data_IF_737362666246
#
_entry.id   IF_737362666246
#
_cell.length_a   1.000
_cell.length_b   1.000
_cell.length_c   1.000
_cell.angle_alpha   90.00
_cell.angle_beta   90.00
_cell.angle_gamma   90.00
#
_symmetry.space_group_name_H-M   'P 1'
#
loop_
_entity.id
_entity.type
_entity.pdbx_description
1 polymer ?
#
# COMPACT_ATOMS: atom_id res chain seq x y z
N UNK A 1 10.88 12.81 -4.05
CA UNK A 1 9.38 13.58 -4.14
C UNK A 1 9.37 14.49 -2.93
N UNK A 2 9.12 13.90 -1.61
CA UNK A 2 8.81 14.91 -0.40
C UNK A 2 9.95 15.85 -0.47
N UNK A 3 10.85 16.02 -0.62
CA UNK A 3 11.76 17.15 -0.63
C UNK A 3 11.64 18.52 -1.50
N UNK A 4 11.14 18.08 -3.30
CA UNK A 4 10.15 18.77 -4.27
C UNK A 4 9.41 19.07 -3.48
N UNK A 5 8.46 18.50 -3.20
CA UNK A 5 6.72 18.94 -2.41
C UNK A 5 7.10 20.16 -1.45
N UNK A 6 8.02 20.04 -0.55
CA UNK A 6 8.28 20.83 0.25
C UNK A 6 9.04 21.96 -0.53
N UNK A 7 9.93 22.35 -1.08
CA UNK A 7 10.50 22.84 -1.99
C UNK A 7 9.39 24.07 -2.88
N UNK A 8 8.75 23.33 -3.72
CA UNK A 8 7.54 23.52 -4.63
C UNK A 8 6.37 23.62 -4.33
N UNK A 9 6.25 23.88 -2.97
CA UNK A 9 5.07 24.01 -1.94
C UNK A 9 3.64 22.87 -3.10
N UNK A 10 4.14 21.91 -3.13
CA UNK A 10 2.94 20.57 -3.89
C UNK A 10 2.00 19.92 -2.76
N UNK A 11 1.35 19.74 -2.99
CA UNK A 11 0.72 18.23 -2.47
C UNK A 11 1.25 16.84 -3.12
N UNK A 12 1.77 16.01 -2.42
CA UNK A 12 2.44 14.79 -2.62
C UNK A 12 1.33 13.78 -2.24
N UNK A 13 0.70 13.02 -3.48
CA UNK A 13 -0.14 11.88 -3.55
C UNK A 13 0.87 10.61 -3.66
N UNK A 14 0.58 9.27 -3.28
CA UNK A 14 1.09 8.26 -3.07
C UNK A 14 0.17 7.23 -3.38
N UNK A 15 -0.12 5.79 -4.52
CA UNK A 15 -0.50 5.05 -4.43
C UNK A 15 0.15 3.69 -3.96
N UNK A 16 -0.43 3.54 -2.51
CA UNK A 16 0.17 2.37 -2.17
C UNK A 16 -0.25 0.65 -2.37
N UNK A 17 -1.17 0.94 -3.20
CA UNK A 17 -1.63 -0.15 -3.87
C UNK A 17 -1.21 -2.06 -3.76
N UNK A 18 0.26 -1.73 -4.27
CA UNK A 18 1.23 -2.83 -3.87
C UNK A 18 2.50 -2.76 -3.11
N UNK A 19 2.13 -2.27 -1.45
CA UNK A 19 3.00 -1.50 -0.21
C UNK A 19 1.96 -1.58 0.78
N UNK A 20 0.45 -1.38 0.79
CA UNK A 20 -0.24 -1.55 2.25
C UNK A 20 -0.21 -2.83 2.83
N UNK A 21 0.42 -3.23 4.12
CA UNK A 21 0.35 -4.08 4.68
C UNK A 21 1.38 -5.31 4.50
N UNK A 22 2.66 -4.76 3.60
CA UNK A 22 3.74 -5.66 3.45
C UNK A 22 4.62 -5.05 3.28
N UNK A 23 5.27 -3.40 2.77
CA UNK A 23 5.99 -3.18 2.62
C UNK A 23 5.95 -1.88 3.69
N UNK A 24 7.72 -1.71 4.01
CA UNK A 24 8.34 -1.44 5.64
C UNK A 24 8.29 -1.93 6.55
N UNK A 25 8.47 -1.26 7.94
CA UNK A 25 9.22 -2.03 9.07
C UNK A 25 7.64 -3.25 9.71
N UNK A 26 6.28 -2.32 9.64
CA UNK A 26 5.59 -2.28 10.49
C UNK A 26 4.07 -2.50 9.01
N UNK A 27 4.64 -2.51 7.97
CA UNK A 27 4.02 -2.95 6.75
C UNK A 27 2.53 -1.78 6.89
N UNK A 28 3.26 -0.73 6.89
CA UNK A 28 2.40 0.84 6.61
C UNK A 28 2.81 1.43 5.55
N UNK A 29 3.70 1.08 4.50
CA UNK A 29 3.72 1.23 3.26
C UNK A 29 5.15 1.57 3.36
N UNK A 30 5.22 2.58 1.63
CA UNK A 30 6.45 3.35 1.19
C UNK A 30 7.12 3.99 2.10
N UNK A 31 6.35 4.72 2.26
CA UNK A 31 6.49 6.03 3.34
C UNK A 31 6.70 5.72 4.96
N UNK A 32 6.77 4.92 5.53
CA UNK A 32 7.21 3.96 6.50
C UNK A 32 8.58 3.55 6.14
N UNK A 33 8.65 3.01 5.39
CA UNK A 33 10.13 2.43 4.20
C UNK A 33 11.32 3.43 4.03
N UNK A 34 10.38 4.55 3.62
CA UNK A 34 11.62 5.46 2.89
C UNK A 34 11.64 6.77 4.24
N UNK A 35 11.32 6.48 5.68
CA UNK A 35 11.07 7.45 6.96
C UNK A 35 10.60 8.67 6.79
N UNK A 36 9.41 8.79 5.62
CA UNK A 36 9.01 9.87 5.71
C UNK A 36 7.58 9.72 5.91
N UNK A 37 7.04 9.09 6.89
CA UNK A 37 5.91 8.78 7.73
C UNK A 37 5.21 10.45 7.61
N UNK A 38 3.92 10.72 8.15
CA UNK A 38 3.39 12.19 8.18
C UNK A 38 3.86 13.14 6.87
N UNK A 39 4.50 12.82 5.83
CA UNK A 39 4.98 13.38 5.03
C UNK A 39 4.19 13.68 3.76
N UNK A 40 3.38 12.70 3.50
CA UNK A 40 2.12 12.47 2.28
C UNK A 40 0.89 12.81 2.48
N UNK A 41 0.64 13.64 1.66
CA UNK A 41 -0.67 14.40 1.76
C UNK A 41 -1.98 13.97 1.57
N UNK A 42 -1.89 12.70 0.55
CA UNK A 42 -2.85 11.85 0.09
C UNK A 42 -2.36 10.32 0.28
N UNK A 43 -2.72 9.48 0.19
CA UNK A 43 -2.36 8.10 0.23
C UNK A 43 -4.17 7.46 -0.48
N UNK A 44 -3.54 6.62 -1.69
CA UNK A 44 -4.77 5.60 -2.45
C UNK A 44 -3.96 4.47 -1.70
N UNK A 45 -5.09 3.34 -1.51
CA UNK A 45 -4.44 1.75 -1.43
C UNK A 45 -5.94 1.23 -1.98
N UNK A 46 -5.39 -0.41 -2.35
CA UNK A 46 -6.63 -1.14 -2.90
C UNK A 46 -6.58 -2.12 -1.49
N UNK A 47 -8.21 -2.42 -1.18
CA UNK A 47 -8.23 -3.69 -0.50
C UNK A 47 -8.35 -4.89 -1.22
N UNK A 48 -8.16 -4.73 -2.77
CA UNK A 48 -8.29 -6.41 -3.27
C UNK A 48 -6.69 -6.61 -3.42
N UNK A 49 -6.15 -6.56 -2.75
CA UNK A 49 -4.44 -6.95 -2.53
C UNK A 49 -4.22 -7.73 -1.15
N UNK A 50 -3.21 -7.24 -0.32
CA UNK A 50 -2.43 -7.53 0.57
C UNK A 50 -3.86 -7.47 1.97
N UNK A 51 -4.59 -6.77 1.60
CA UNK A 51 -5.91 -6.04 2.76
C UNK A 51 -7.11 -6.81 2.14
N UNK A 52 -7.04 -8.08 2.20
CA UNK A 52 -8.17 -9.30 2.32
C UNK A 52 -8.35 -9.22 0.85
N UNK A 53 -7.54 -8.64 -0.60
CA UNK A 53 -8.02 -9.79 -1.71
C UNK A 53 -9.50 -9.95 -1.92
N UNK A 54 -10.36 -8.83 -1.78
CA UNK A 54 -11.61 -8.87 -2.03
C UNK A 54 -11.83 -7.75 -3.25
N UNK A 55 -12.50 -6.68 -2.64
CA UNK A 55 -13.05 -5.57 -2.98
C UNK A 55 -12.73 -4.14 -3.02
N UNK A 56 -13.06 -3.05 -3.41
CA UNK A 56 -13.01 -1.62 -3.15
C UNK A 56 -11.13 -0.89 -2.59
N UNK A 57 -11.11 0.15 -2.10
CA UNK A 57 -9.75 1.09 -1.73
C UNK A 57 -10.17 1.94 -1.04
N UNK A 58 -9.04 2.76 -0.29
CA UNK A 58 -9.83 4.07 0.19
C UNK A 58 -8.93 5.06 -0.53
N UNK A 59 -8.81 6.21 -0.08
CA UNK A 59 -8.30 7.70 -0.05
C UNK A 59 -8.08 8.06 1.49
N UNK A 60 -7.00 8.33 1.77
CA UNK A 60 -6.16 8.97 2.90
C UNK A 60 -6.07 9.68 3.16
N UNK A 61 -6.24 10.98 3.90
CA UNK A 61 -5.21 12.01 4.03
C UNK A 61 -5.96 12.94 5.49
N UNK A 62 -5.60 14.28 5.39
CA UNK A 62 -6.29 15.33 5.95
C UNK A 62 -8.16 15.42 6.21
N UNK A 63 -8.20 15.47 6.84
CA UNK A 63 -10.13 15.39 7.31
C UNK A 63 -10.97 16.18 6.12
N UNK A 64 -10.30 17.59 5.74
CA UNK A 64 -10.91 18.14 4.64
C UNK A 64 -10.67 17.85 3.31
N UNK A 65 -9.47 16.97 3.25
CA UNK A 65 -9.75 16.63 1.90
C UNK A 65 -10.61 14.98 1.58
N UNK A 66 -10.65 14.72 2.98
CA UNK A 66 -11.20 13.63 2.70
C UNK A 66 -12.72 14.00 2.79
N UNK A 67 -13.37 14.90 3.60
CA UNK A 67 -15.07 15.62 3.25
C UNK A 67 -15.19 15.89 1.69
N UNK A 68 -14.39 16.24 0.88
CA UNK A 68 -14.46 16.90 -0.17
C UNK A 68 -14.81 16.08 -1.16
N UNK A 69 -13.86 14.94 -0.89
CA UNK A 69 -13.84 13.75 -2.12
C UNK A 69 -15.55 13.33 -1.57
N UNK A 70 -15.83 13.50 -0.68
CA UNK A 70 -17.36 12.37 -0.13
C UNK A 70 -18.03 13.35 -0.26
N UNK A 71 -17.97 14.95 -0.61
CA UNK A 71 -19.15 16.26 -1.40
C UNK A 71 -18.79 15.81 -2.71
N UNK A 72 -17.97 15.67 -3.33
CA UNK A 72 -17.61 15.95 -4.96
C UNK A 72 -17.42 14.85 -5.36
N UNK A 73 -17.10 13.65 -5.23
CA UNK A 73 -15.98 12.58 -6.00
C UNK A 73 -17.32 11.72 -6.68
N UNK A 74 -17.84 11.86 -7.87
CA UNK A 74 -18.75 11.73 -8.75
C UNK A 74 -18.89 9.50 -8.31
N UNK A 75 -17.78 8.80 -8.22
CA UNK A 75 -17.88 7.67 -7.61
C UNK A 75 -18.20 7.48 -6.25
N UNK A 76 -18.03 8.15 -5.58
CA UNK A 76 -18.86 8.14 -4.45
C UNK A 76 -20.20 8.75 -3.89
N UNK A 77 -20.39 9.15 -4.87
CA UNK A 77 -22.08 10.31 -4.69
C UNK A 77 -22.86 8.97 -5.66
N UNK A 78 -22.44 8.36 -6.73
CA UNK A 78 -23.38 7.85 -7.51
C UNK A 78 -22.88 6.80 -7.59
N UNK A 79 -22.48 5.67 -6.70
CA UNK A 79 -22.59 4.08 -6.64
C UNK A 79 -22.54 3.87 -5.08
N UNK A 80 -23.18 2.32 -5.64
CA UNK A 80 -23.29 1.50 -3.93
C UNK A 80 -22.25 1.55 -2.77
N UNK A 81 -22.32 1.84 -2.10
CA UNK A 81 -21.51 1.41 -1.03
C UNK A 81 -20.87 -0.04 -1.06
N UNK A 82 -19.26 -0.15 -0.52
CA UNK A 82 -19.18 -1.71 -0.51
C UNK A 82 -19.89 -2.60 0.64
N UNK A 83 -20.30 -4.06 0.34
CA UNK A 83 -20.70 -4.57 0.78
C UNK A 83 -20.45 -4.88 2.42
N UNK A 84 -21.24 -4.83 3.21
CA UNK A 84 -20.76 -4.91 4.91
C UNK A 84 -19.90 -6.23 5.42
N UNK A 85 -20.20 -7.31 4.41
CA UNK A 85 -19.38 -8.48 4.55
C UNK A 85 -17.60 -8.16 4.55
N UNK A 86 -17.52 -7.40 3.43
CA UNK A 86 -16.15 -6.86 2.80
C UNK A 86 -15.10 -6.06 3.65
N UNK A 87 -16.32 -5.35 4.67
CA UNK A 87 -15.62 -4.01 5.45
C UNK A 87 -15.45 -5.06 6.91
N UNK A 88 -16.00 -6.32 6.97
CA UNK A 88 -15.50 -6.57 8.35
C UNK A 88 -14.34 -7.31 7.91
N UNK A 89 -14.39 -8.22 7.18
CA UNK A 89 -12.99 -8.94 6.64
C UNK A 89 -11.90 -8.11 6.27
N UNK A 90 -12.19 -6.61 5.96
CA UNK A 90 -11.01 -5.74 5.98
C UNK A 90 -10.59 -5.03 7.32
N UNK A 91 -11.39 -5.00 7.95
CA UNK A 91 -11.18 -4.68 9.40
C UNK A 91 -10.65 -5.77 10.14
N UNK A 92 -11.05 -6.98 10.24
CA UNK A 92 -9.77 -8.21 10.60
C UNK A 92 -8.79 -7.95 10.14
N UNK A 93 -8.72 -8.31 8.59
CA UNK A 93 -7.15 -8.30 8.09
C UNK A 93 -6.48 -6.92 8.52
N UNK A 94 -6.53 -5.54 8.92
CA UNK A 94 -5.99 -4.54 9.71
C UNK A 94 -5.63 -5.31 11.23
N UNK A 95 -6.61 -5.94 11.71
CA UNK A 95 -6.59 -6.32 13.08
C UNK A 95 -4.96 -6.82 13.05
N UNK A 96 -5.37 -7.85 12.31
CA UNK A 96 -4.41 -8.83 12.06
C UNK A 96 -2.48 -8.37 11.77
N UNK A 97 -2.63 -7.42 10.81
CA UNK A 97 -1.90 -6.90 10.43
C UNK A 97 -1.23 -6.09 11.43
N UNK A 98 -1.89 -5.51 12.16
CA UNK A 98 -1.09 -4.09 13.22
C UNK A 98 -0.62 -5.46 14.37
N UNK A 99 -1.28 -6.54 14.45
CA UNK A 99 -1.03 -7.02 15.89
C UNK A 99 0.02 -7.69 15.51
N UNK A 100 0.72 -8.51 14.40
CA UNK A 100 2.07 -9.33 14.03
C UNK A 100 2.68 -8.66 12.57
N UNK A 101 4.06 -8.58 12.44
CA UNK A 101 4.87 -8.44 11.12
C UNK A 101 5.23 -9.62 10.59
N UNK A 102 4.56 -11.00 11.00
CA UNK A 102 5.32 -12.47 10.79
C UNK A 102 5.10 -12.43 9.69
N UNK A 103 3.90 -12.49 8.62
CA UNK A 103 3.59 -12.66 7.36
C UNK A 103 4.30 -11.72 6.66
N UNK A 104 4.61 -10.57 6.86
CA UNK A 104 5.54 -9.75 6.17
C UNK A 104 7.29 -9.97 6.31
N UNK A 105 7.43 -10.71 7.11
CA UNK A 105 8.61 -11.28 7.61
C UNK A 105 8.94 -12.29 6.39
N UNK A 106 8.26 -12.87 6.60
CA UNK A 106 7.72 -14.28 5.94
C UNK A 106 8.26 -13.68 4.13
N UNK A 107 7.47 -13.11 3.68
CA UNK A 107 7.46 -12.44 2.64
C UNK A 107 8.53 -12.59 2.27
N UNK A 108 9.80 -11.53 3.04
CA UNK A 108 10.32 -10.80 2.59
C UNK A 108 11.36 -11.53 2.42
N UNK A 109 11.58 -12.39 3.23
CA UNK A 109 12.41 -14.23 3.34
C UNK A 109 12.18 -14.98 2.16
N UNK A 110 10.84 -15.05 1.60
CA UNK A 110 10.79 -15.56 0.89
C UNK A 110 11.18 -15.13 -0.83
N UNK A 111 11.25 -13.68 -0.64
CA UNK A 111 11.41 -12.85 -1.71
C UNK A 111 12.54 -12.92 -2.09
N UNK A 112 13.54 -12.69 -1.16
CA UNK A 112 15.17 -13.01 -0.67
C UNK A 112 15.75 -14.35 -1.64
N UNK A 113 14.65 -15.46 -0.89
CA UNK A 113 14.94 -16.37 -1.23
C UNK A 113 14.81 -16.92 -3.10
N UNK A 114 13.59 -16.58 -3.63
CA UNK A 114 13.35 -16.40 -5.11
C UNK A 114 14.42 -15.82 -5.54
N UNK A 115 14.62 -14.54 -5.37
CA UNK A 115 15.66 -13.47 -6.26
C UNK A 115 16.50 -14.46 -6.37
N UNK A 116 17.30 -15.26 -4.99
CA UNK A 116 18.89 -15.59 -5.24
C UNK A 116 18.56 -16.65 -5.97
N UNK A 117 17.73 -17.64 -5.92
CA UNK A 117 17.40 -18.77 -7.02
C UNK A 117 17.53 -18.46 -8.39
N UNK A 118 16.85 -17.69 -8.69
CA UNK A 118 16.46 -17.03 -10.14
C UNK A 118 17.83 -16.56 -10.58
N UNK A 119 18.65 -15.83 -9.59
CA UNK A 119 19.79 -15.05 -10.89
C UNK A 119 20.62 -16.42 -10.45
N UNK A 120 20.94 -17.22 -9.59
CA UNK A 120 21.77 -18.17 -9.74
C UNK A 120 21.44 -19.63 -10.63
N UNK A 121 20.50 -19.24 -11.13
CA UNK A 121 20.11 -19.69 -12.39
C UNK A 121 19.95 -19.37 -13.38
N UNK A 122 20.60 -18.34 -13.65
CA UNK A 122 21.39 -17.62 -14.78
C UNK A 122 19.60 -16.34 -15.16
N UNK A 123 18.74 -16.47 -14.81
CA UNK A 123 17.89 -15.53 -15.28
C UNK A 123 17.93 -14.13 -14.81
N UNK A 124 18.04 -13.26 -15.90
CA UNK A 124 17.73 -11.81 -15.72
C UNK A 124 16.50 -11.01 -15.12
N UNK A 125 16.98 -10.39 -13.48
CA UNK A 125 15.56 -10.08 -13.04
C UNK A 125 15.86 -8.28 -13.17
N UNK A 126 14.57 -7.55 -13.46
CA UNK A 126 14.77 -6.32 -13.15
C UNK A 126 15.38 -6.13 -11.61
N UNK A 127 16.43 -4.95 -11.01
CA UNK A 127 16.67 -4.74 -10.24
C UNK A 127 15.64 -4.30 -8.53
N UNK A 128 15.65 -4.59 -7.66
CA UNK A 128 14.53 -4.29 -6.70
C UNK A 128 14.28 -5.09 -5.66
N UNK A 129 14.11 -4.40 -4.37
CA UNK A 129 13.60 -5.30 -2.86
C UNK A 129 12.14 -5.51 -2.75
N UNK A 130 11.25 -5.08 -4.01
CA UNK A 130 9.90 -5.56 -3.85
C UNK A 130 9.76 -6.97 -3.95
N UNK A 131 8.57 -7.59 -3.04
CA UNK A 131 7.90 -8.73 -3.31
C UNK A 131 7.53 -9.28 -5.14
N UNK A 132 7.50 -8.33 -5.57
CA UNK A 132 7.58 -8.29 -7.35
C UNK A 132 8.63 -8.70 -7.80
N UNK A 133 8.68 -9.54 -8.48
CA UNK A 133 10.36 -10.07 -9.00
C UNK A 133 10.01 -10.42 -10.35
N UNK A 134 10.18 -9.11 -11.53
CA UNK A 134 10.00 -9.82 -13.16
C UNK A 134 11.23 -10.12 -13.20
N UNK A 135 11.26 -11.44 -14.52
CA UNK A 135 12.33 -11.79 -14.97
C UNK A 135 11.95 -11.53 -16.42
N UNK A 136 13.24 -10.53 -17.12
CA UNK A 136 13.40 -10.42 -18.31
C UNK A 136 13.83 -10.96 -19.36
#
# INVERSE_FOLDING_TARGET
>A
MVRLSEKYNALLFVDESHASGFIGKTGRGTHEKCGVMGKIDIITTTFGKALGGASGGCVSGRKELVEMCRQKARPYLFSNTIAPVIVSGILKVLGILSESTERRDKLEKNTSYWRKGLTDAGFILKEGDSPIVPVM
#
